data_IF_479789180397
#
_entry.id   IF_479789180397
#
_cell.length_a   1.000
_cell.length_b   1.000
_cell.length_c   1.000
_cell.angle_alpha   90.00
_cell.angle_beta   90.00
_cell.angle_gamma   90.00
#
_symmetry.space_group_name_H-M   'P 1'
#
loop_
_entity.id
_entity.type
_entity.pdbx_description
1 polymer ?
#
# COMPACT_ATOMS: atom_id res chain seq x y z
N UNK A 1 19.72 22.34 -23.71
CA UNK A 1 18.87 22.99 -24.72
C UNK A 1 17.68 22.91 -24.47
N UNK A 2 16.68 23.59 -25.52
CA UNK A 2 15.42 23.18 -25.30
C UNK A 2 15.24 21.86 -25.85
N UNK A 3 15.58 21.05 -27.33
CA UNK A 3 15.28 19.84 -27.54
C UNK A 3 15.67 19.13 -26.57
N UNK A 4 16.94 19.09 -25.87
CA UNK A 4 17.18 18.19 -24.48
C UNK A 4 16.41 18.11 -23.84
N UNK A 5 15.42 18.84 -23.18
CA UNK A 5 14.37 19.11 -22.15
C UNK A 5 13.43 18.05 -23.16
N UNK A 6 12.86 18.44 -24.17
CA UNK A 6 12.25 17.63 -25.20
C UNK A 6 12.52 16.31 -24.90
N UNK A 7 13.88 15.55 -25.49
CA UNK A 7 13.99 14.60 -25.32
C UNK A 7 14.05 13.52 -24.16
N UNK A 8 14.32 14.51 -23.15
CA UNK A 8 14.46 13.78 -21.75
C UNK A 8 13.06 13.15 -21.38
N UNK A 9 12.09 14.36 -21.76
CA UNK A 9 10.68 14.28 -21.36
C UNK A 9 9.92 13.01 -21.73
N UNK A 10 10.59 12.91 -23.51
CA UNK A 10 9.85 12.13 -24.20
C UNK A 10 9.85 10.85 -23.67
N UNK A 11 10.98 10.52 -23.47
CA UNK A 11 11.98 9.39 -22.47
C UNK A 11 11.02 9.22 -20.94
N UNK A 12 10.64 10.22 -20.20
CA UNK A 12 10.19 10.34 -18.98
C UNK A 12 8.67 9.54 -18.98
N UNK A 13 8.13 10.36 -20.25
CA UNK A 13 6.41 10.09 -20.86
C UNK A 13 6.58 8.83 -21.31
N UNK A 14 7.47 8.47 -21.97
CA UNK A 14 7.39 6.81 -22.73
C UNK A 14 7.50 6.08 -21.16
N UNK A 15 8.26 6.25 -20.23
CA UNK A 15 8.65 4.99 -19.26
C UNK A 15 7.36 5.33 -18.53
N UNK A 16 6.73 6.11 -18.15
CA UNK A 16 5.61 6.33 -17.15
C UNK A 16 3.99 5.91 -18.08
N UNK A 17 3.97 6.07 -19.28
CA UNK A 17 2.91 5.35 -19.87
C UNK A 17 3.23 3.20 -19.55
N UNK A 18 4.40 3.37 -20.18
CA UNK A 18 4.79 1.62 -19.68
C UNK A 18 4.54 1.44 -17.84
N UNK A 19 5.02 1.95 -17.11
CA UNK A 19 4.24 1.81 -15.34
C UNK A 19 2.79 2.19 -15.32
N UNK A 20 2.31 2.97 -15.60
CA UNK A 20 1.03 3.28 -15.44
C UNK A 20 0.11 2.39 -16.32
N UNK A 21 0.13 1.98 -17.34
CA UNK A 21 -0.54 1.12 -17.98
C UNK A 21 -1.01 1.28 -19.24
N UNK A 22 -0.41 1.91 -20.08
CA UNK A 22 -0.52 2.91 -21.20
C UNK A 22 -1.04 2.12 -22.75
N UNK A 23 -0.27 1.14 -22.61
CA UNK A 23 0.18 -0.51 -23.52
C UNK A 23 -1.87 -0.38 -24.15
N UNK A 24 -1.79 -0.63 -25.40
CA UNK A 24 -3.16 -0.82 -26.43
C UNK A 24 -3.68 -2.06 -26.19
N UNK A 25 -2.61 -3.10 -25.60
CA UNK A 25 -2.83 -4.24 -25.00
C UNK A 25 -4.40 -4.09 -24.01
N UNK A 26 -5.14 -4.33 -24.51
CA UNK A 26 -6.54 -4.40 -23.86
C UNK A 26 -7.02 -5.85 -22.83
N UNK A 27 -5.98 -6.27 -22.54
CA UNK A 27 -5.84 -7.61 -22.12
C UNK A 27 -5.28 -7.98 -21.18
N UNK A 28 -4.31 -7.10 -20.78
CA UNK A 28 -3.28 -7.23 -19.53
C UNK A 28 -3.79 -6.28 -18.42
N UNK A 29 -3.84 -7.13 -17.31
CA UNK A 29 -3.97 -6.75 -16.20
C UNK A 29 -3.26 -5.26 -15.87
N UNK A 30 -3.74 -4.18 -16.27
CA UNK A 30 -3.30 -2.91 -16.07
C UNK A 30 -1.32 -2.46 -15.99
N UNK A 31 -0.90 -1.66 -15.89
CA UNK A 31 0.35 -1.27 -15.17
C UNK A 31 0.74 -1.54 -14.40
N UNK A 32 2.43 -2.00 -14.39
CA UNK A 32 3.02 -2.32 -12.73
C UNK A 32 2.51 -1.78 -11.71
N UNK A 33 1.98 -0.47 -11.64
CA UNK A 33 1.98 0.46 -11.19
C UNK A 33 0.80 0.38 -10.26
N UNK A 34 -0.70 -0.36 -11.18
CA UNK A 34 -1.56 -0.60 -10.93
C UNK A 34 -2.31 -2.10 -10.43
N UNK A 35 -1.13 -2.96 -10.58
CA UNK A 35 -1.19 -4.52 -10.16
C UNK A 35 -0.74 -4.40 -8.71
N UNK A 36 0.41 -3.10 -8.19
CA UNK A 36 0.85 -3.30 -7.21
C UNK A 36 -0.19 -2.36 -5.98
N UNK A 37 -1.22 -1.44 -6.81
CA UNK A 37 -1.97 -1.30 -6.15
C UNK A 37 -3.24 -1.69 -5.61
N UNK A 38 -3.60 -2.66 -6.80
CA UNK A 38 -4.77 -3.52 -6.65
C UNK A 38 -4.26 -4.33 -5.67
N UNK A 39 -3.29 -5.40 -5.48
CA UNK A 39 -2.53 -5.94 -4.88
C UNK A 39 -3.10 -5.45 -3.21
N UNK A 40 -2.37 -4.53 -2.72
CA UNK A 40 -2.56 -3.57 -1.43
C UNK A 40 -4.13 -3.16 -1.45
N UNK A 41 -5.00 -2.85 -2.66
CA UNK A 41 -5.93 -2.89 -1.91
C UNK A 41 -6.91 -4.03 -1.49
N UNK A 42 -7.16 -5.17 -2.44
CA UNK A 42 -7.62 -6.77 -1.98
C UNK A 42 -6.84 -6.84 -0.29
N UNK A 43 -5.28 -6.58 -0.59
CA UNK A 43 -5.15 -7.13 0.90
C UNK A 43 -5.74 -6.23 2.07
N UNK A 44 -5.72 -5.12 1.88
CA UNK A 44 -6.38 -4.20 2.71
C UNK A 44 -7.91 -4.43 3.43
N UNK A 45 -9.02 -4.73 2.05
CA UNK A 45 -9.94 -5.09 1.96
C UNK A 45 -10.00 -6.87 3.15
N UNK A 46 -9.02 -7.55 2.71
CA UNK A 46 -8.44 -8.61 3.95
C UNK A 46 -8.36 -8.21 5.29
N UNK A 47 -7.47 -7.25 5.39
CA UNK A 47 -7.14 -6.72 7.20
C UNK A 47 -8.55 -6.23 7.55
N UNK A 48 -9.62 -5.21 6.64
CA UNK A 48 -11.14 -4.70 7.47
C UNK A 48 -11.55 -5.90 7.80
N UNK A 49 -11.88 -7.31 7.12
CA UNK A 49 -13.04 -8.00 7.31
C UNK A 49 -11.72 -8.95 8.36
N UNK A 50 -10.95 -8.94 8.44
CA UNK A 50 -10.11 -9.84 9.95
C UNK A 50 -10.48 -8.80 11.07
N UNK A 51 -9.83 -7.98 11.23
CA UNK A 51 -10.79 -6.60 12.09
C UNK A 51 -12.05 -6.23 12.65
N UNK A 52 -13.28 -7.20 11.64
CA UNK A 52 -14.98 -6.80 12.24
C UNK A 52 -15.17 -7.87 12.40
N UNK A 53 -14.52 -8.89 11.80
CA UNK A 53 -14.54 -10.32 12.45
C UNK A 53 -13.97 -10.02 13.93
N UNK A 54 -13.26 -9.82 14.80
CA UNK A 54 -12.45 -9.85 15.64
C UNK A 54 -13.72 -8.99 16.79
N UNK A 55 -14.00 -7.32 16.05
CA UNK A 55 -14.90 -6.79 16.89
C UNK A 55 -16.22 -7.38 17.29
N UNK A 56 -16.70 -7.86 16.17
CA UNK A 56 -17.91 -8.80 15.76
C UNK A 56 -18.06 -9.63 16.97
N UNK A 57 -17.24 -10.26 17.73
CA UNK A 57 -16.99 -11.31 18.47
C UNK A 57 -17.25 -10.99 20.07
N UNK A 58 -18.61 -11.07 20.59
CA UNK A 58 -18.54 -10.37 21.83
C UNK A 58 -17.85 -11.37 22.78
N UNK A 59 -16.89 -10.93 23.44
CA UNK A 59 -16.37 -11.50 24.54
C UNK A 59 -15.12 -12.81 24.36
N UNK A 60 -13.96 -12.35 24.56
CA UNK A 60 -12.91 -12.89 24.91
C UNK A 60 -13.62 -13.84 26.56
N UNK A 61 -14.14 -14.89 26.65
CA UNK A 61 -14.57 -16.03 27.34
C UNK A 61 -16.08 -15.24 28.40
N UNK A 62 -17.00 -15.00 28.19
CA UNK A 62 -17.71 -15.17 29.29
C UNK A 62 -18.91 -16.25 29.27
N UNK A 63 -18.70 -17.53 30.18
CA UNK A 63 -19.71 -18.38 30.50
C UNK A 63 -21.26 -17.56 30.39
N UNK A 64 -22.22 -17.87 29.82
CA UNK A 64 -23.47 -18.44 30.37
C UNK A 64 -24.41 -18.27 28.91
N UNK A 65 -24.96 -19.75 29.32
CA UNK A 65 -26.54 -20.27 28.69
C UNK A 65 -27.01 -19.68 28.06
N UNK A 66 -27.11 -21.01 27.03
CA UNK A 66 -28.52 -21.48 26.55
C UNK A 66 -28.89 -21.20 25.17
N UNK A 67 -29.13 -22.11 24.19
CA UNK A 67 -30.35 -22.22 23.78
C UNK A 67 -30.38 -21.40 22.62
N UNK A 68 -29.77 -21.50 21.20
CA UNK A 68 -29.85 -22.01 19.91
C UNK A 68 -29.32 -22.43 18.73
N UNK A 69 -29.22 -23.68 18.27
CA UNK A 69 -28.58 -24.63 16.87
C UNK A 69 -28.40 -23.34 16.25
N UNK A 70 -27.25 -23.55 15.47
CA UNK A 70 -26.57 -24.32 14.51
C UNK A 70 -25.36 -23.84 14.38
N UNK A 71 -24.67 -25.47 14.66
CA UNK A 71 -23.35 -25.27 14.64
C UNK A 71 -22.46 -25.95 12.90
N UNK A 72 -22.75 -24.38 12.84
CA UNK A 72 -21.47 -24.40 11.34
C UNK A 72 -20.59 -24.74 12.06
N UNK A 73 -19.27 -25.31 11.85
CA UNK A 73 -17.83 -25.59 12.17
C UNK A 73 -17.05 -24.25 11.75
N UNK A 74 -17.14 -23.27 13.24
CA UNK A 74 -16.28 -21.94 13.20
C UNK A 74 -15.49 -22.66 14.08
N UNK A 75 -14.37 -23.68 13.70
CA UNK A 75 -13.15 -23.59 14.41
C UNK A 75 -12.29 -22.26 14.47
N UNK A 76 -12.41 -22.39 15.96
CA UNK A 76 -11.85 -21.26 16.47
C UNK A 76 -10.77 -20.12 15.88
N UNK A 77 -10.09 -20.57 14.70
CA UNK A 77 -9.04 -20.43 13.79
C UNK A 77 -8.38 -18.96 14.18
N UNK A 78 -7.87 -18.75 14.78
CA UNK A 78 -7.90 -17.33 14.88
C UNK A 78 -7.27 -16.57 13.75
N UNK A 79 -8.08 -16.04 12.73
CA UNK A 79 -7.55 -15.11 11.47
C UNK A 79 -6.15 -14.20 11.86
N UNK A 80 -5.50 -14.18 11.47
CA UNK A 80 -4.40 -13.28 11.33
C UNK A 80 -4.30 -12.26 10.50
N UNK A 81 -4.09 -11.34 10.57
CA UNK A 81 -3.46 -10.46 9.15
C UNK A 81 -2.45 -10.60 8.61
N UNK A 82 -2.51 -11.80 7.78
CA UNK A 82 -1.15 -12.26 6.59
C UNK A 82 -0.21 -10.40 6.17
N UNK A 83 0.97 -10.70 5.79
CA UNK A 83 1.44 -9.51 5.45
C UNK A 83 1.85 -9.73 3.98
N UNK A 84 1.67 -8.69 3.61
CA UNK A 84 2.19 -8.45 1.75
C UNK A 84 2.87 -9.30 1.80
N UNK A 85 3.42 -10.35 0.10
CA UNK A 85 4.02 -11.04 0.27
C UNK A 85 5.57 -10.63 -0.04
N UNK A 86 6.56 -10.99 -0.35
CA UNK A 86 7.97 -10.64 -0.52
C UNK A 86 8.05 -10.32 -1.89
N UNK A 87 7.26 -10.69 -2.71
CA UNK A 87 7.58 -10.13 -4.12
C UNK A 87 6.68 -8.67 -4.30
N UNK A 88 5.56 -8.68 -3.98
CA UNK A 88 5.09 -6.97 -3.84
C UNK A 88 5.92 -5.98 -3.36
N UNK A 89 6.73 -6.46 -2.11
CA UNK A 89 7.70 -5.22 -1.19
C UNK A 89 8.82 -5.33 -2.23
N UNK A 90 8.98 -6.39 -3.15
CA UNK A 90 10.22 -6.08 -4.04
C UNK A 90 9.38 -4.79 -5.60
N UNK A 91 8.57 -5.12 -5.64
CA UNK A 91 8.10 -4.38 -6.70
C UNK A 91 8.16 -2.74 -6.37
N UNK A 92 7.23 -2.62 -5.19
CA UNK A 92 7.16 -1.18 -4.68
C UNK A 92 8.57 -1.38 -4.41
N UNK A 93 9.59 -1.56 -4.58
CA UNK A 93 10.92 -0.91 -4.22
C UNK A 93 11.98 -0.68 -5.50
N UNK A 94 11.39 -1.61 -7.03
CA UNK A 94 12.05 -1.65 -7.97
C UNK A 94 10.88 -0.29 -9.03
N UNK A 95 9.73 -0.12 -8.06
CA UNK A 95 8.92 1.31 -8.69
C UNK A 95 9.82 2.58 -8.04
N UNK A 96 9.98 2.52 -6.93
CA UNK A 96 10.23 3.75 -6.26
C UNK A 96 11.33 3.55 -7.11
N UNK A 97 12.60 2.72 -7.20
CA UNK A 97 13.66 3.07 -7.73
C UNK A 97 13.60 4.21 -8.84
N UNK A 98 12.48 3.55 -10.23
CA UNK A 98 12.52 4.15 -11.46
C UNK A 98 11.88 5.21 -11.20
N UNK A 99 11.06 5.72 -10.00
CA UNK A 99 10.06 6.91 -10.14
C UNK A 99 11.29 7.89 -9.57
N UNK A 100 12.45 7.55 -8.70
CA UNK A 100 13.27 8.37 -8.02
C UNK A 100 14.71 8.62 -9.42
N UNK A 101 14.45 7.97 -10.43
CA UNK A 101 15.69 8.05 -11.31
C UNK A 101 14.77 9.02 -12.47
N UNK A 102 13.70 8.98 -12.44
CA UNK A 102 12.60 10.07 -13.60
C UNK A 102 12.51 11.49 -12.46
N UNK A 103 12.09 11.22 -11.17
CA UNK A 103 12.23 12.41 -10.45
C UNK A 103 13.79 13.57 -10.81
N UNK A 104 14.86 12.74 -10.27
CA UNK A 104 16.35 13.27 -10.76
C UNK A 104 16.24 13.78 -12.05
N UNK A 105 15.83 12.91 -13.39
CA UNK A 105 15.59 13.63 -14.84
C UNK A 105 15.17 14.68 -14.85
N UNK A 106 13.81 15.15 -14.11
CA UNK A 106 13.11 15.96 -14.19
C UNK A 106 13.37 17.06 -13.47
N UNK A 107 14.19 17.04 -12.33
CA UNK A 107 14.95 18.17 -11.49
C UNK A 107 16.01 18.74 -12.36
N UNK A 108 17.30 17.50 -12.66
CA UNK A 108 18.06 17.71 -13.89
C UNK A 108 17.48 19.38 -15.06
N UNK A 109 16.57 18.87 -15.92
CA UNK A 109 15.64 19.77 -16.91
C UNK A 109 15.67 21.13 -16.43
N UNK A 110 15.43 21.47 -14.78
CA UNK A 110 15.70 23.03 -14.38
C UNK A 110 13.88 23.41 -15.02
N UNK A 111 13.60 24.60 -14.18
CA UNK A 111 12.52 25.12 -14.87
C UNK A 111 12.62 25.53 -16.33
N UNK A 112 11.48 25.59 -17.06
CA UNK A 112 11.16 26.15 -18.72
C UNK A 112 10.86 27.81 -18.49
N UNK A 113 11.89 28.91 -18.87
CA UNK A 113 11.43 30.24 -18.61
C UNK A 113 9.94 30.62 -19.34
N UNK A 114 9.22 31.31 -18.57
CA UNK A 114 8.03 31.94 -18.77
C UNK A 114 8.48 32.47 -21.03
N UNK A 115 7.19 31.59 -21.85
CA UNK A 115 7.02 32.10 -23.16
C UNK A 115 7.27 34.05 -23.17
N UNK A 116 8.80 34.39 -24.12
CA UNK A 116 9.22 36.01 -24.02
C UNK A 116 7.66 36.75 -24.71
N UNK A 117 7.03 37.39 -23.65
CA UNK A 117 6.35 38.64 -24.03
C UNK A 117 6.04 38.46 -25.58
N UNK A 118 4.97 37.99 -25.76
CA UNK A 118 4.21 38.23 -26.99
C UNK A 118 2.41 37.98 -27.02
N UNK A 119 1.76 39.10 -26.63
CA UNK A 119 0.20 38.99 -25.97
C UNK A 119 -0.01 38.70 -24.57
N UNK A 120 0.06 39.89 -23.63
CA UNK A 120 -0.65 40.62 -22.74
C UNK A 120 -1.54 39.53 -21.87
N UNK A 121 -0.72 38.23 -20.95
CA UNK A 121 -1.05 37.79 -19.85
C UNK A 121 0.27 37.35 -19.45
N UNK A 122 0.74 37.97 -18.32
CA UNK A 122 1.17 37.88 -17.48
C UNK A 122 1.42 36.44 -16.77
N UNK A 123 2.30 35.47 -16.96
CA UNK A 123 1.86 34.79 -16.38
C UNK A 123 1.77 32.74 -16.57
N UNK A 124 1.56 33.21 -18.41
CA UNK A 124 1.23 32.09 -18.99
C UNK A 124 2.41 31.03 -19.23
N UNK A 125 2.83 30.05 -17.89
CA UNK A 125 3.29 28.83 -18.57
C UNK A 125 3.52 28.37 -19.67
N UNK A 126 4.62 28.34 -20.49
CA UNK A 126 5.00 27.70 -21.32
C UNK A 126 4.33 26.33 -21.61
N UNK A 127 4.04 25.50 -23.15
CA UNK A 127 2.57 24.35 -22.87
C UNK A 127 4.16 23.59 -22.20
N UNK A 128 5.09 23.41 -22.28
CA UNK A 128 6.42 22.81 -22.10
C UNK A 128 6.19 22.84 -20.73
N UNK A 129 6.42 23.85 -20.12
CA UNK A 129 6.55 24.30 -18.59
C UNK A 129 5.63 23.01 -18.04
N UNK A 130 3.85 23.88 -18.73
CA UNK A 130 2.77 22.92 -17.65
C UNK A 130 2.93 21.09 -17.75
N UNK A 131 3.83 20.76 -18.94
CA UNK A 131 3.79 19.13 -19.52
C UNK A 131 4.94 18.78 -17.95
N UNK A 132 5.81 19.58 -18.25
CA UNK A 132 6.82 18.96 -16.95
C UNK A 132 6.54 19.25 -15.72
N UNK A 133 5.83 20.08 -15.30
CA UNK A 133 4.97 20.45 -14.02
C UNK A 133 4.31 19.16 -13.43
N UNK A 134 3.15 18.80 -14.74
CA UNK A 134 2.37 17.55 -14.45
C UNK A 134 3.09 16.22 -14.25
N UNK A 135 4.36 16.26 -15.24
CA UNK A 135 5.02 14.65 -14.64
C UNK A 135 5.90 15.17 -13.48
N UNK A 136 6.58 15.86 -12.87
CA UNK A 136 6.84 15.86 -11.80
C UNK A 136 6.06 15.45 -10.63
N UNK A 137 4.71 16.74 -10.92
CA UNK A 137 3.42 16.21 -9.74
C UNK A 137 3.04 14.65 -9.86
N UNK A 138 2.78 14.05 -11.34
CA UNK A 138 2.40 12.71 -11.06
C UNK A 138 3.51 11.57 -10.22
N UNK A 139 5.02 11.96 -11.21
CA UNK A 139 5.93 11.10 -10.28
C UNK A 139 6.30 11.67 -8.95
N UNK A 140 5.85 12.15 -8.08
CA UNK A 140 6.00 12.74 -6.52
C UNK A 140 4.69 11.88 -6.13
N UNK A 141 3.03 12.14 -6.92
CA UNK A 141 2.23 11.80 -5.96
C UNK A 141 2.16 10.44 -6.08
N UNK A 142 2.89 9.63 -7.17
CA UNK A 142 3.11 7.99 -7.19
C UNK A 142 4.02 7.99 -6.02
N UNK A 143 5.34 8.21 -5.54
CA UNK A 143 6.05 8.43 -4.69
C UNK A 143 5.48 8.20 -3.17
N UNK A 144 4.82 9.25 -3.37
CA UNK A 144 3.86 9.47 -1.83
C UNK A 144 2.85 8.28 -2.05
N UNK A 145 2.38 7.99 -2.89
CA UNK A 145 1.30 6.85 -2.49
C UNK A 145 2.20 5.25 -2.25
N UNK A 146 2.86 5.23 -2.75
CA UNK A 146 3.85 3.93 -2.54
C UNK A 146 4.05 3.92 -1.15
N UNK A 147 4.84 5.25 -0.60
CA UNK A 147 5.44 5.54 0.69
C UNK A 147 4.29 5.02 1.65
N UNK A 148 2.99 6.01 1.60
CA UNK A 148 1.75 5.47 2.55
C UNK A 148 1.41 4.58 2.67
N UNK A 149 1.30 3.00 1.30
CA UNK A 149 0.92 1.91 1.40
C UNK A 149 1.57 0.94 2.24
N UNK A 150 3.22 1.35 1.53
CA UNK A 150 4.26 0.48 2.62
C UNK A 150 4.02 1.02 4.50
N UNK A 151 4.04 2.21 4.80
CA UNK A 151 3.43 2.63 6.03
C UNK A 151 2.29 1.82 6.36
N UNK A 152 1.23 1.94 6.07
CA UNK A 152 -0.33 1.16 6.23
C UNK A 152 0.17 -0.36 6.53
N UNK A 153 0.79 -1.08 5.91
CA UNK A 153 1.57 -2.48 5.60
C UNK A 153 2.08 -2.64 6.84
N UNK A 154 2.75 -1.76 7.45
CA UNK A 154 3.82 -2.06 8.88
C UNK A 154 3.06 -2.05 10.26
N UNK A 155 2.16 -0.69 9.99
CA UNK A 155 0.67 -0.63 11.09
C UNK A 155 0.33 -1.31 11.35
N UNK A 156 -0.64 -2.20 10.41
CA UNK A 156 -1.66 -3.24 10.11
C UNK A 156 -0.60 -4.37 10.98
N UNK A 157 0.81 -5.25 10.75
CA UNK A 157 1.53 -5.72 11.14
C UNK A 157 2.02 -5.63 12.59
N UNK A 158 2.11 -4.55 13.01
CA UNK A 158 2.56 -3.97 14.14
C UNK A 158 1.55 -4.38 15.20
N UNK A 159 0.17 -3.57 14.64
CA UNK A 159 -1.49 -3.73 15.21
C UNK A 159 -1.25 -5.33 15.72
N UNK A 160 -1.04 -6.16 14.48
CA UNK A 160 -1.27 -7.80 14.58
C UNK A 160 -0.42 -8.32 15.53
N UNK A 161 0.69 -7.77 15.75
CA UNK A 161 1.82 -8.47 16.87
C UNK A 161 1.38 -7.83 17.96
N UNK A 162 0.85 -6.81 18.43
CA UNK A 162 0.66 -6.38 19.89
C UNK A 162 -0.70 -7.10 19.77
N UNK A 163 -2.01 -7.35 19.11
CA UNK A 163 -2.82 -8.31 19.60
C UNK A 163 -2.70 -9.81 20.08
N UNK A 164 -1.88 -9.91 18.74
CA UNK A 164 -1.12 -11.71 19.43
C UNK A 164 -0.35 -11.61 20.85
N UNK A 165 0.04 -10.70 20.72
CA UNK A 165 1.22 -10.67 22.33
C UNK A 165 -0.16 -10.73 23.83
N UNK A 166 -1.05 -9.83 22.65
CA UNK A 166 -2.38 -9.62 24.08
C UNK A 166 -2.99 -11.17 24.72
N UNK A 167 -3.52 -11.71 23.48
CA UNK A 167 -4.03 -12.80 23.24
C UNK A 167 -3.63 -14.13 23.77
N UNK A 168 -2.10 -13.82 23.83
CA UNK A 168 -0.95 -15.25 24.33
C UNK A 168 -1.11 -14.84 25.67
N UNK A 169 -1.20 -13.62 26.07
CA UNK A 169 -0.78 -13.32 27.93
C UNK A 169 -2.43 -13.39 28.76
N UNK A 170 -3.34 -13.50 27.94
CA UNK A 170 -4.85 -13.70 28.45
C UNK A 170 -4.76 -15.21 28.32
N UNK A 171 -4.62 -16.11 27.67
CA UNK A 171 -4.59 -17.37 27.83
C UNK A 171 -3.69 -17.81 28.52
N UNK A 172 -2.22 -17.42 28.75
CA UNK A 172 -1.29 -17.89 30.03
C UNK A 172 -2.01 -17.32 30.88
N UNK A 173 -2.89 -16.54 31.30
CA UNK A 173 -2.94 -16.36 32.79
C UNK A 173 -4.27 -17.23 33.54
N UNK A 174 -5.16 -17.51 31.95
CA UNK A 174 -6.07 -18.56 32.39
C UNK A 174 -5.76 -19.96 32.43
N UNK A 175 -4.50 -20.23 32.23
CA UNK A 175 -3.89 -21.59 32.13
C UNK A 175 -3.72 -21.93 33.73
N UNK A 176 -4.79 -22.93 34.10
CA UNK A 176 -4.02 -23.35 35.17
C UNK A 176 -3.10 -23.45 35.49
N UNK A 177 -2.25 -22.75 36.76
CA UNK A 177 -0.76 -23.33 37.06
C UNK A 177 -0.39 -24.54 37.08
N UNK A 178 0.48 -25.43 36.12
CA UNK A 178 0.51 -26.65 35.79
C UNK A 178 1.64 -27.21 36.64
N UNK A 179 1.23 -26.90 38.30
CA UNK A 179 1.94 -27.29 39.37
C UNK A 179 1.32 -27.72 40.62
N UNK A 180 0.21 -28.32 40.99
CA UNK A 180 -0.02 -28.93 42.03
C UNK A 180 -0.95 -30.32 41.74
N UNK A 181 -0.76 -31.03 41.68
CA UNK A 181 -1.72 -32.35 41.45
C UNK A 181 -0.88 -33.74 41.23
N UNK A 182 0.31 -33.90 41.87
CA UNK A 182 1.42 -34.87 41.30
C UNK A 182 2.01 -35.24 43.08
N UNK A 183 0.69 -35.30 43.94
CA UNK A 183 1.41 -36.36 45.23
C UNK A 183 0.26 -36.95 46.08
N UNK A 184 -0.12 -38.28 46.17
CA UNK A 184 -0.95 -38.80 46.65
C UNK A 184 -2.13 -39.77 46.03
N UNK A 185 -2.12 -40.37 44.99
CA UNK A 185 -2.47 -41.77 44.73
C UNK A 185 -1.65 -43.18 44.82
#
# INVERSE_FOLDING_TARGET
GLEEKVVVLDGVVSGLWGVVGGGEDKGSNGGRYERVVRAFEEWVGGVERVFQRRRGRPGGCREEQQQQQQTEEDDGELVLIGEMDAAWRAECAALVRRLEEWRRKLSELGDVPPAAASSTTEGESSSLGRILAGCRALVHGMLAELEVMEQIEREAVAEEMRWVREMNRRVGEDAPRAGAIWRGL
#
